data_IF_697025307558
#
_entry.id   IF_697025307558
#
_cell.length_a   1.000
_cell.length_b   1.000
_cell.length_c   1.000
_cell.angle_alpha   90.00
_cell.angle_beta   90.00
_cell.angle_gamma   90.00
#
_symmetry.space_group_name_H-M   'P 1'
#
loop_
_entity.id
_entity.type
_entity.pdbx_description
1 polymer ?
#
# COMPACT_ATOMS: atom_id res chain seq x y z
N UNK A 1 -26.10 0.75 -18.38
CA UNK A 1 -24.64 1.02 -18.41
C UNK A 1 -24.34 1.97 -16.71
N UNK A 2 -24.00 1.90 -16.10
CA UNK A 2 -23.67 2.78 -15.15
C UNK A 2 -22.65 3.78 -15.40
N UNK A 3 -23.25 5.05 -15.62
CA UNK A 3 -22.42 6.40 -15.25
C UNK A 3 -21.50 6.53 -14.08
N UNK A 4 -19.82 6.36 -14.41
CA UNK A 4 -19.33 6.32 -13.19
C UNK A 4 -18.77 7.99 -13.27
N UNK A 5 -18.71 9.03 -11.95
CA UNK A 5 -18.37 9.78 -12.36
C UNK A 5 -16.74 9.57 -11.26
N UNK A 6 -15.63 9.86 -10.94
CA UNK A 6 -14.82 9.36 -10.57
C UNK A 6 -14.15 11.24 -9.82
N UNK A 7 -14.02 11.39 -8.80
CA UNK A 7 -13.18 12.79 -8.71
C UNK A 7 -12.35 12.32 -7.58
N UNK A 8 -10.92 12.67 -7.41
CA UNK A 8 -9.72 12.49 -7.23
C UNK A 8 -9.31 13.85 -6.45
N UNK A 9 -9.33 13.54 -5.21
CA UNK A 9 -8.65 14.98 -4.33
C UNK A 9 -7.62 14.99 -4.90
N UNK A 10 -6.71 16.09 -5.13
CA UNK A 10 -5.56 16.50 -5.59
C UNK A 10 -5.10 17.36 -4.63
N UNK A 11 -3.91 17.82 -3.85
CA UNK A 11 -3.44 19.17 -3.95
C UNK A 11 -3.21 20.19 -4.59
N UNK A 12 -3.09 21.28 -4.09
CA UNK A 12 -3.09 22.64 -5.12
C UNK A 12 -1.60 21.93 -5.50
N UNK A 13 -0.75 21.09 -5.49
CA UNK A 13 0.23 20.81 -5.99
C UNK A 13 -0.34 19.67 -7.01
N UNK A 14 -1.41 18.78 -7.34
CA UNK A 14 -1.84 18.09 -7.86
C UNK A 14 -1.42 16.57 -7.69
N UNK A 15 -0.98 16.41 -6.42
CA UNK A 15 -1.06 14.53 -5.55
C UNK A 15 -2.18 14.55 -5.47
N UNK A 16 -2.44 12.69 -5.14
CA UNK A 16 -3.40 12.39 -5.48
C UNK A 16 -3.70 11.91 -3.55
N UNK A 17 -4.28 12.29 -3.08
CA UNK A 17 -4.67 11.85 -1.62
C UNK A 17 -5.73 10.64 -1.04
N UNK A 18 -7.11 10.75 -2.24
CA UNK A 18 -7.96 10.13 -2.54
C UNK A 18 -8.68 9.97 -3.78
N UNK A 19 -9.49 8.81 -3.92
CA UNK A 19 -10.33 8.98 -5.03
C UNK A 19 -11.34 8.48 -4.04
N UNK A 20 -12.45 9.80 -4.42
CA UNK A 20 -13.82 9.21 -4.32
C UNK A 20 -14.48 8.68 -5.99
N UNK A 21 -15.39 7.55 -5.67
CA UNK A 21 -16.33 7.38 -6.83
C UNK A 21 -17.65 7.55 -6.78
N UNK A 22 -18.36 8.39 -7.13
CA UNK A 22 -19.61 8.83 -7.30
C UNK A 22 -19.96 7.73 -8.47
N UNK A 23 -21.26 7.24 -7.97
CA UNK A 23 -22.47 6.32 -8.49
C UNK A 23 -23.75 7.47 -8.63
N UNK A 24 -23.68 7.01 -9.94
CA UNK A 24 -25.18 7.71 -10.28
C UNK A 24 -26.67 7.03 -9.77
N UNK A 25 -26.30 5.71 -9.11
CA UNK A 25 -27.42 4.86 -8.54
C UNK A 25 -28.08 5.65 -7.47
N UNK A 26 -29.49 6.36 -7.40
CA UNK A 26 -30.02 6.88 -6.41
C UNK A 26 -30.16 6.64 -5.12
N UNK A 27 -29.68 5.21 -4.76
CA UNK A 27 -30.05 4.70 -3.58
C UNK A 27 -28.42 4.64 -2.82
N UNK A 28 -27.29 4.55 -3.77
CA UNK A 28 -25.92 3.95 -3.78
C UNK A 28 -25.39 5.61 -3.00
N UNK A 29 -25.03 5.88 -2.02
CA UNK A 29 -24.30 7.00 -2.02
C UNK A 29 -22.97 7.07 -2.07
N UNK A 30 -21.74 8.18 -2.04
CA UNK A 30 -20.46 8.59 -2.78
C UNK A 30 -20.10 7.10 -1.32
N UNK A 31 -18.74 6.66 -2.66
CA UNK A 31 -18.49 5.05 -2.28
C UNK A 31 -16.78 5.64 -2.23
N UNK A 32 -16.13 5.98 -0.81
CA UNK A 32 -14.95 6.55 -0.82
C UNK A 32 -14.05 5.37 -0.66
N UNK A 33 -13.01 5.21 -1.52
CA UNK A 33 -12.04 4.32 -1.37
C UNK A 33 -10.90 4.68 -1.24
N UNK A 34 -10.01 4.44 0.11
CA UNK A 34 -8.62 4.60 0.25
C UNK A 34 -7.59 4.07 -0.98
N UNK A 35 -7.10 5.14 -2.13
CA UNK A 35 -6.13 4.85 -2.53
C UNK A 35 -4.81 4.45 -1.68
N UNK A 36 -3.63 3.89 -1.88
CA UNK A 36 -2.22 3.89 -1.96
C UNK A 36 -1.59 4.84 -3.10
N UNK A 37 -1.29 5.53 -2.97
CA UNK A 37 -0.73 6.43 -4.09
C UNK A 37 0.75 5.49 -3.87
N UNK A 38 1.71 4.87 -5.28
CA UNK A 38 2.75 4.88 -5.63
C UNK A 38 3.28 5.74 -6.46
N UNK A 39 4.02 6.87 -5.47
CA UNK A 39 4.83 7.68 -6.62
C UNK A 39 6.24 7.53 -6.98
N UNK A 40 7.07 7.54 -7.87
CA UNK A 40 8.50 7.12 -8.13
C UNK A 40 8.91 8.48 -7.54
N UNK A 41 8.87 8.43 -6.18
CA UNK A 41 10.74 9.68 -5.50
C UNK A 41 11.40 9.28 -6.01
N UNK A 42 12.70 8.93 -6.87
CA UNK A 42 13.71 8.82 -7.09
C UNK A 42 14.29 9.12 -8.66
N UNK A 43 14.83 10.23 -8.64
CA UNK A 43 15.00 11.13 -9.70
C UNK A 43 16.68 10.59 -10.73
N UNK A 44 17.02 9.13 -10.03
CA UNK A 44 18.52 9.06 -10.18
C UNK A 44 18.50 7.60 -11.19
N UNK A 45 17.79 6.84 -11.27
CA UNK A 45 18.03 5.47 -12.45
C UNK A 45 17.43 6.00 -13.73
N UNK A 46 17.62 5.78 -15.18
CA UNK A 46 17.42 6.12 -16.45
C UNK A 46 15.78 5.46 -16.54
N UNK A 47 15.68 4.29 -16.20
CA UNK A 47 14.63 3.72 -15.85
C UNK A 47 13.43 4.99 -15.17
N UNK A 48 13.91 5.22 -14.34
CA UNK A 48 12.95 5.41 -13.15
C UNK A 48 12.50 7.20 -13.41
N UNK A 49 13.77 7.89 -14.47
CA UNK A 49 13.33 9.55 -15.07
C UNK A 49 12.10 9.26 -16.37
N UNK A 50 12.07 8.01 -16.85
CA UNK A 50 10.85 7.37 -17.41
C UNK A 50 9.70 7.50 -17.09
N UNK A 51 9.64 6.94 -16.02
CA UNK A 51 8.25 6.99 -15.03
C UNK A 51 8.21 8.03 -14.37
N UNK A 52 8.77 9.15 -14.36
CA UNK A 52 8.72 10.12 -13.23
C UNK A 52 7.41 10.33 -13.01
N UNK A 53 7.12 11.07 -13.96
CA UNK A 53 5.37 11.56 -14.21
C UNK A 53 4.63 10.58 -14.42
N UNK A 54 4.83 9.21 -14.07
CA UNK A 54 3.49 8.30 -13.73
C UNK A 54 3.08 7.95 -12.32
N UNK A 55 2.01 7.55 -12.40
CA UNK A 55 1.28 7.51 -10.85
C UNK A 55 0.46 6.71 -10.91
N UNK A 56 0.25 5.45 -9.85
CA UNK A 56 -0.28 4.07 -9.76
C UNK A 56 -1.40 4.47 -8.79
N UNK A 57 -2.37 4.20 -8.53
CA UNK A 57 -3.19 3.12 -7.28
C UNK A 57 -3.89 2.63 -7.52
N UNK A 58 -4.29 1.79 -6.25
CA UNK A 58 -4.58 0.35 -6.06
C UNK A 58 -5.46 0.56 -5.10
N UNK A 59 -7.15 -0.58 -5.95
CA UNK A 59 -8.01 -0.60 -4.88
C UNK A 59 -8.63 -1.73 -4.71
N UNK A 60 -9.37 -2.57 -3.52
CA UNK A 60 -10.30 -3.33 -4.05
C UNK A 60 -12.02 -2.83 -3.71
N UNK A 61 -12.74 -3.17 -4.96
CA UNK A 61 -13.76 -2.85 -5.23
C UNK A 61 -14.91 -3.71 -5.63
N UNK A 62 -15.93 -4.01 -4.19
CA UNK A 62 -17.17 -4.78 -3.94
C UNK A 62 -18.24 -4.77 -4.92
N UNK A 63 -18.34 -5.39 -5.92
CA UNK A 63 -19.64 -5.58 -6.69
C UNK A 63 -20.59 -6.76 -6.38
N UNK A 64 -21.42 -5.85 -5.89
CA UNK A 64 -22.45 -7.21 -5.14
C UNK A 64 -22.47 -8.22 -4.64
N UNK A 65 -21.45 -9.44 -4.98
CA UNK A 65 -21.03 -10.42 -4.68
C UNK A 65 -19.46 -10.89 -4.55
N UNK A 66 -18.54 -10.16 -5.78
CA UNK A 66 -17.76 -10.56 -5.32
C UNK A 66 -16.59 -9.25 -5.47
N UNK A 67 -15.87 -9.18 -4.97
CA UNK A 67 -14.75 -8.30 -5.23
C UNK A 67 -13.39 -8.52 -5.99
N UNK A 68 -13.14 -7.36 -6.43
CA UNK A 68 -11.76 -6.87 -7.73
C UNK A 68 -10.96 -6.35 -7.06
N UNK A 69 -9.91 -6.78 -7.31
CA UNK A 69 -8.26 -5.56 -7.10
C UNK A 69 -8.28 -4.94 -8.60
N UNK A 70 -8.34 -3.24 -8.39
CA UNK A 70 -7.77 -2.56 -9.75
C UNK A 70 -6.67 -2.13 -9.75
N UNK A 71 -6.23 -1.74 -10.24
CA UNK A 71 -5.47 -0.99 -11.29
C UNK A 71 -5.93 0.49 -11.74
N UNK A 72 -5.26 1.95 -11.16
CA UNK A 72 -5.66 2.96 -11.92
C UNK A 72 -4.06 3.45 -12.21
N UNK A 73 -3.94 3.79 -13.51
CA UNK A 73 -2.88 4.68 -13.42
C UNK A 73 -2.86 5.53 -14.55
N UNK A 74 -1.82 6.80 -14.55
CA UNK A 74 -1.47 7.31 -15.19
C UNK A 74 -0.15 7.81 -16.43
N UNK A 75 -0.31 8.85 -16.88
CA UNK A 75 1.42 8.87 -17.44
C UNK A 75 2.13 10.30 -16.77
N UNK A 76 0.89 11.47 -16.41
CA UNK A 76 1.61 12.88 -16.59
C UNK A 76 0.09 13.07 -15.46
N UNK A 77 0.04 14.29 -14.69
CA UNK A 77 -0.93 15.16 -14.33
C UNK A 77 -1.80 15.54 -15.08
N UNK A 78 -1.50 15.52 -16.51
CA UNK A 78 -2.30 16.24 -17.26
C UNK A 78 -3.07 15.00 -18.32
N UNK A 79 -3.01 13.50 -17.77
CA UNK A 79 -3.14 12.04 -18.84
C UNK A 79 -4.37 12.12 -17.92
N UNK A 80 -5.36 11.38 -18.60
CA UNK A 80 -6.52 10.77 -18.42
C UNK A 80 -6.34 9.45 -17.27
N UNK A 81 -6.99 9.45 -16.31
CA UNK A 81 -6.43 7.97 -15.42
C UNK A 81 -7.13 7.04 -16.43
N UNK A 82 -6.62 5.59 -16.37
CA UNK A 82 -6.82 4.31 -16.96
C UNK A 82 -7.09 3.60 -15.96
N UNK A 83 -7.85 2.78 -16.27
CA UNK A 83 -8.31 1.55 -14.91
C UNK A 83 -8.24 0.29 -15.76
N UNK A 84 -7.90 -0.85 -15.35
CA UNK A 84 -7.49 -1.80 -15.16
C UNK A 84 -7.45 -3.04 -14.26
N UNK A 85 -8.43 -3.78 -14.37
CA UNK A 85 -8.80 -5.38 -13.58
C UNK A 85 -7.04 -5.77 -13.41
N UNK A 86 -7.00 -6.24 -12.05
CA UNK A 86 -5.87 -7.48 -11.53
C UNK A 86 -6.59 -8.16 -11.57
N UNK A 87 -7.51 -8.90 -10.61
CA UNK A 87 -7.88 -10.07 -10.32
C UNK A 87 -9.39 -9.98 -9.85
N UNK A 88 -10.10 -10.90 -10.00
CA UNK A 88 -10.96 -11.04 -8.56
C UNK A 88 -10.66 -11.60 -7.05
N UNK A 89 -11.36 -11.10 -6.31
CA UNK A 89 -10.88 -11.38 -4.87
C UNK A 89 -11.76 -11.44 -3.87
N UNK A 90 -11.37 -12.22 -2.62
CA UNK A 90 -12.26 -12.06 -1.99
C UNK A 90 -12.75 -10.69 -0.78
N UNK A 91 -13.25 -10.67 -0.06
CA UNK A 91 -12.48 -9.52 1.14
C UNK A 91 -11.72 -9.16 1.60
N UNK A 92 -10.61 -8.27 1.40
CA UNK A 92 -9.82 -7.97 1.70
C UNK A 92 -8.69 -6.86 1.68
N UNK A 93 -7.85 -7.16 2.23
CA UNK A 93 -6.84 -5.79 2.10
C UNK A 93 -5.54 -5.55 1.47
N UNK A 94 -5.30 -4.60 0.99
CA UNK A 94 -4.40 -4.32 -0.22
C UNK A 94 -2.93 -3.09 0.53
N UNK A 95 -1.98 -3.70 -0.03
CA UNK A 95 -0.66 -2.56 0.14
C UNK A 95 0.32 -2.87 -1.24
N UNK A 96 0.16 -1.50 -1.48
CA UNK A 96 1.27 -1.67 -2.66
C UNK A 96 2.69 -0.60 -2.94
N UNK A 97 3.65 -1.06 -3.51
CA UNK A 97 5.14 -0.58 -3.86
C UNK A 97 5.42 -0.55 -4.56
N UNK A 98 6.79 0.03 -5.28
CA UNK A 98 7.11 -0.01 -6.33
C UNK A 98 8.90 0.25 -6.14
N UNK A 99 9.44 -0.56 -6.75
CA UNK A 99 10.98 -0.48 -7.02
C UNK A 99 11.64 -0.59 -8.41
N UNK A 100 12.70 -1.08 -8.80
CA UNK A 100 13.46 -1.26 -9.73
C UNK A 100 13.08 -2.44 -10.40
N UNK A 101 12.35 -3.35 -9.57
CA UNK A 101 11.89 -4.49 -10.86
C UNK A 101 10.31 -4.26 -11.53
N UNK A 102 9.52 -3.30 -10.42
CA UNK A 102 8.42 -2.96 -11.17
C UNK A 102 7.72 -2.29 -9.75
N UNK A 103 6.23 -2.78 -9.77
CA UNK A 103 4.97 -2.41 -9.28
C UNK A 103 4.84 -3.81 -8.32
N UNK A 104 4.71 -3.91 -7.07
CA UNK A 104 3.91 -4.76 -6.43
C UNK A 104 3.23 -4.44 -5.34
N UNK A 105 2.02 -5.35 -5.55
CA UNK A 105 0.72 -5.39 -5.10
C UNK A 105 0.62 -6.69 -3.94
N UNK A 106 0.20 -6.26 -2.70
CA UNK A 106 -0.08 -7.18 -2.09
C UNK A 106 -1.23 -7.17 -1.45
N UNK A 107 -2.17 -8.61 -1.76
CA UNK A 107 -3.50 -8.54 -0.78
C UNK A 107 -3.77 -9.54 0.07
N UNK A 108 -4.55 -9.00 0.97
CA UNK A 108 -4.50 -10.40 2.08
C UNK A 108 -6.24 -10.45 2.07
N UNK A 109 -6.37 -12.02 2.23
CA UNK A 109 -8.44 -12.24 2.41
C UNK A 109 -8.17 -12.15 3.96
N UNK A 110 -9.78 -11.62 4.20
CA UNK A 110 -10.05 -11.13 5.27
C UNK A 110 -10.41 -12.20 6.59
N UNK A 111 -11.45 -13.26 5.56
CA UNK A 111 -11.41 -14.51 6.53
C UNK A 111 -10.48 -16.08 6.65
N UNK A 112 -9.82 -15.77 5.76
CA UNK A 112 -8.51 -17.07 5.56
C UNK A 112 -7.41 -16.13 5.54
N UNK A 113 -7.15 -15.17 5.58
CA UNK A 113 -5.63 -14.73 6.23
C UNK A 113 -4.82 -15.37 5.06
N UNK A 114 -5.31 -15.49 3.89
CA UNK A 114 -4.33 -16.33 2.79
C UNK A 114 -3.98 -14.98 1.87
N UNK A 115 -2.68 -14.76 1.65
CA UNK A 115 -2.05 -13.70 0.78
C UNK A 115 -1.63 -13.93 -0.21
N UNK A 116 -1.64 -13.24 -1.12
CA UNK A 116 -1.37 -12.72 -2.44
C UNK A 116 -0.18 -11.75 -2.79
N UNK A 117 0.46 -12.21 -3.51
CA UNK A 117 1.58 -11.11 -4.51
C UNK A 117 1.26 -11.02 -5.87
N UNK A 118 1.08 -9.64 -6.73
CA UNK A 118 0.70 -9.50 -8.00
C UNK A 118 2.03 -8.39 -8.24
N UNK A 119 3.04 -8.89 -9.27
CA UNK A 119 4.06 -8.08 -9.94
C UNK A 119 3.68 -8.10 -11.16
N UNK A 120 4.18 -6.83 -11.44
CA UNK A 120 4.26 -6.29 -13.20
C UNK A 120 5.68 -5.10 -13.08
N UNK A 121 5.98 -5.58 -14.12
CA UNK A 121 7.13 -4.50 -14.71
C UNK A 121 6.25 -3.52 -15.11
N UNK A 122 7.27 -2.69 -15.51
CA UNK A 122 6.53 -0.90 -15.44
C UNK A 122 5.87 -0.90 -17.20
N UNK A 123 6.28 -1.33 -17.69
CA UNK A 123 6.27 -1.67 -19.15
C UNK A 123 5.39 -3.11 -19.37
N UNK A 124 5.12 -3.79 -18.73
CA UNK A 124 4.59 -4.97 -18.68
C UNK A 124 2.96 -4.69 -18.49
N UNK A 125 2.24 -5.97 -19.18
CA UNK A 125 0.89 -5.65 -19.10
C UNK A 125 0.16 -6.49 -18.22
N UNK A 126 0.45 -7.69 -18.12
CA UNK A 126 0.29 -8.43 -17.15
C UNK A 126 0.76 -8.72 -15.63
N UNK A 127 -0.09 -8.66 -14.62
CA UNK A 127 0.62 -9.28 -13.48
C UNK A 127 0.07 -10.89 -13.25
N UNK A 128 1.96 -11.15 -12.64
CA UNK A 128 2.45 -12.06 -12.41
C UNK A 128 1.82 -12.33 -11.19
N UNK A 129 0.71 -13.33 -10.48
CA UNK A 129 0.48 -14.34 -8.91
C UNK A 129 1.05 -14.89 -8.46
N UNK A 130 1.56 -14.53 -7.23
CA UNK A 130 2.19 -15.85 -6.59
C UNK A 130 1.38 -15.61 -4.75
N UNK A 131 1.51 -16.54 -4.33
CA UNK A 131 1.05 -16.93 -2.90
C UNK A 131 2.19 -15.56 -2.34
N UNK A 132 2.06 -15.30 -1.32
CA UNK A 132 2.75 -14.23 -0.39
C UNK A 132 3.46 -14.97 0.88
N UNK A 133 2.80 -15.89 1.15
CA UNK A 133 3.51 -16.70 2.44
C UNK A 133 2.38 -18.13 2.11
N UNK A 134 2.68 -19.08 3.49
CA UNK A 134 1.63 -19.98 3.45
C UNK A 134 0.17 -19.51 4.54
N UNK A 135 -0.45 -20.49 3.98
CA UNK A 135 -1.93 -19.96 4.81
C UNK A 135 -1.60 -19.81 6.55
N UNK A 136 -2.23 -18.96 7.00
CA UNK A 136 -1.99 -18.49 8.71
C UNK A 136 -0.71 -17.14 8.67
N UNK A 137 -0.14 -17.60 8.07
CA UNK A 137 1.14 -16.52 8.17
C UNK A 137 0.74 -14.92 8.20
N UNK A 138 -0.40 -14.61 7.44
CA UNK A 138 -0.88 -13.67 7.87
C UNK A 138 -2.41 -13.23 9.15
N UNK A 139 -2.31 -14.30 9.92
CA UNK A 139 -3.99 -14.42 10.49
C UNK A 139 -4.24 -13.06 11.54
N UNK A 140 -5.05 -12.78 11.13
CA UNK A 140 -5.76 -11.43 12.26
C UNK A 140 -5.04 -10.70 11.90
N UNK A 141 -4.61 -10.07 10.50
CA UNK A 141 -4.22 -8.75 10.45
C UNK A 141 -4.76 -7.62 9.63
N UNK A 142 -4.88 -6.93 10.52
CA UNK A 142 -6.29 -6.10 10.71
C UNK A 142 -5.27 -4.69 9.83
N UNK A 143 -5.22 -4.31 9.20
CA UNK A 143 -4.47 -3.30 8.57
C UNK A 143 -3.12 -3.74 7.72
N UNK A 144 -3.08 -2.86 6.35
CA UNK A 144 -1.90 -3.42 6.03
C UNK A 144 -1.08 -2.26 4.92
N UNK A 145 0.00 -2.48 4.81
CA UNK A 145 0.98 -1.26 4.05
C UNK A 145 2.55 -1.30 3.67
N UNK A 146 3.14 -1.18 2.31
CA UNK A 146 4.26 -1.73 1.86
C UNK A 146 5.16 -0.59 1.80
N UNK A 147 5.99 -0.91 1.38
CA UNK A 147 7.55 0.46 1.00
C UNK A 147 8.71 -0.51 0.53
N UNK A 148 8.71 0.61 -0.42
CA UNK A 148 9.95 -0.56 -0.99
C UNK A 148 11.71 0.30 -1.12
N UNK A 149 12.89 0.33 -0.88
CA UNK A 149 14.00 0.99 -1.62
C UNK A 149 13.58 0.42 -3.25
N UNK A 150 14.61 2.03 -4.11
CA UNK A 150 14.23 1.55 -5.38
C UNK A 150 14.92 -0.20 -5.63
N UNK A 151 16.42 -0.08 -5.08
CA UNK A 151 17.09 -1.29 -5.14
C UNK A 151 16.87 -2.43 -4.44
N UNK A 152 15.91 -2.53 -3.52
CA UNK A 152 15.65 -3.75 -2.39
C UNK A 152 14.51 -4.23 -2.40
N UNK A 153 14.28 -5.79 -2.31
CA UNK A 153 13.08 -6.04 -1.68
C UNK A 153 11.85 -5.59 -1.00
N UNK A 154 10.82 -5.21 -0.89
CA UNK A 154 9.26 -4.73 -0.58
C UNK A 154 9.34 -5.03 0.97
N UNK A 155 9.38 -4.19 2.11
CA UNK A 155 9.14 -4.07 3.34
C UNK A 155 7.44 -3.95 3.98
N UNK A 156 7.02 -5.08 4.17
CA UNK A 156 5.50 -4.97 4.50
C UNK A 156 5.26 -5.20 6.05
N UNK A 157 4.22 -4.37 6.17
CA UNK A 157 4.09 -4.00 7.87
C UNK A 157 2.30 -3.88 7.90
N UNK A 158 1.86 -4.20 9.05
CA UNK A 158 0.66 -4.63 9.30
C UNK A 158 0.25 -4.36 10.89
N UNK A 159 -1.14 -4.62 11.05
CA UNK A 159 -1.52 -4.85 12.71
C UNK A 159 -1.85 -6.28 12.87
N UNK A 160 -1.76 -6.53 13.51
CA UNK A 160 -2.34 -8.25 13.84
C UNK A 160 -1.97 -8.33 15.46
N UNK A 161 -3.04 -9.03 15.87
CA UNK A 161 -3.33 -9.35 17.82
C UNK A 161 -2.86 -8.10 18.86
N UNK A 162 -3.06 -6.59 18.34
CA UNK A 162 -2.86 -5.16 18.84
C UNK A 162 -1.56 -5.32 18.74
N UNK A 163 -1.00 -5.66 18.09
CA UNK A 163 0.99 -5.26 17.45
C UNK A 163 1.41 -4.46 16.14
N UNK A 164 1.89 -3.73 15.88
CA UNK A 164 2.14 -3.55 14.78
C UNK A 164 3.24 -3.98 14.58
N UNK A 165 3.75 -5.05 13.48
CA UNK A 165 3.91 -5.56 12.86
C UNK A 165 5.57 -6.02 12.14
N UNK A 166 6.45 -6.07 11.60
CA UNK A 166 6.72 -5.86 10.20
C UNK A 166 6.91 -7.65 10.36
N UNK A 167 6.12 -7.94 8.63
CA UNK A 167 6.17 -8.75 7.80
C UNK A 167 7.48 -9.86 7.28
N UNK A 168 8.29 -10.40 7.20
CA UNK A 168 9.47 -11.02 6.81
C UNK A 168 9.21 -12.33 6.55
N UNK A 169 10.22 -12.75 5.97
CA UNK A 169 10.35 -14.24 5.60
C UNK A 169 11.64 -14.60 6.67
N UNK A 170 11.02 -15.41 7.35
CA UNK A 170 12.06 -16.02 7.95
C UNK A 170 13.59 -16.81 7.17
N UNK A 171 14.47 -17.16 8.35
CA UNK A 171 15.85 -17.64 7.62
C UNK A 171 15.71 -18.17 7.04
N UNK A 172 15.09 -19.33 6.62
CA UNK A 172 14.80 -20.37 5.69
C UNK A 172 13.92 -20.28 4.58
N UNK A 173 13.32 -18.75 4.50
CA UNK A 173 12.85 -18.45 3.65
C UNK A 173 11.30 -19.44 3.07
N UNK A 174 11.07 -19.97 4.50
CA UNK A 174 10.08 -20.61 3.89
C UNK A 174 8.26 -20.47 4.89
N UNK A 175 8.15 -19.45 5.34
CA UNK A 175 7.45 -19.05 5.95
C UNK A 175 7.33 -17.66 6.18
N UNK A 176 6.54 -16.37 6.24
CA UNK A 176 6.85 -15.31 7.05
C UNK A 176 6.03 -14.90 8.32
N UNK A 177 7.34 -14.41 9.52
CA UNK A 177 7.00 -13.71 10.53
C UNK A 177 6.54 -12.35 10.64
N UNK A 178 5.77 -11.99 11.47
CA UNK A 178 5.19 -10.63 12.02
C UNK A 178 6.10 -10.55 13.36
N UNK A 179 7.31 -9.83 13.19
CA UNK A 179 8.01 -9.34 14.49
C UNK A 179 7.62 -8.10 15.39
N UNK A 180 7.07 -7.58 16.14
CA UNK A 180 6.50 -6.72 16.91
C UNK A 180 7.43 -5.56 16.73
N UNK A 181 7.13 -4.50 16.76
CA UNK A 181 7.36 -3.11 16.81
C UNK A 181 7.20 -2.55 17.75
N UNK A 182 5.56 -2.03 18.11
CA UNK A 182 4.85 -1.73 19.09
C UNK A 182 3.78 -2.60 19.28
N UNK A 183 2.86 -1.89 20.37
CA UNK A 183 2.04 -1.98 20.78
C UNK A 183 0.64 -0.62 20.20
N UNK A 184 -0.02 -1.50 19.69
CA UNK A 184 -1.53 -0.69 18.83
C UNK A 184 -3.14 -1.09 19.79
N UNK A 185 -3.24 -1.76 21.01
CA UNK A 185 -4.18 -2.22 21.12
C UNK A 185 -5.65 -1.82 21.27
N UNK A 186 -5.54 -1.03 20.81
CA UNK A 186 -7.30 -0.41 20.49
C UNK A 186 -8.15 -0.37 19.22
N UNK A 187 -6.48 -0.68 18.46
CA UNK A 187 -6.92 -1.32 16.78
C UNK A 187 -6.41 0.08 16.17
N UNK A 188 -6.47 0.01 14.71
CA UNK A 188 -5.62 1.22 13.69
C UNK A 188 -6.84 1.52 12.86
N UNK A 189 -6.90 2.46 12.92
CA UNK A 189 -7.80 3.00 11.54
C UNK A 189 -7.38 3.44 10.00
N UNK A 190 -5.73 3.59 10.11
CA UNK A 190 -4.97 3.76 8.78
C UNK A 190 -3.54 3.36 9.28
N UNK A 191 -2.97 3.00 8.54
CA UNK A 191 -1.85 2.67 8.38
C UNK A 191 -0.71 3.06 7.00
N UNK A 192 0.10 3.30 7.28
CA UNK A 192 1.15 3.91 6.18
C UNK A 192 2.38 3.89 6.56
N UNK A 193 3.15 3.90 5.03
CA UNK A 193 5.11 3.52 5.48
C UNK A 193 5.47 4.32 4.50
N UNK A 194 6.51 5.46 4.50
CA UNK A 194 7.27 5.73 4.20
C UNK A 194 8.68 5.65 4.24
N UNK A 195 9.52 5.34 3.29
CA UNK A 195 11.15 5.56 3.24
C UNK A 195 11.50 6.67 2.79
N UNK A 196 12.66 7.18 3.29
CA UNK A 196 13.57 8.18 3.12
C UNK A 196 15.22 7.55 2.94
N UNK A 197 15.72 7.32 1.58
CA UNK A 197 17.09 7.28 1.54
C UNK A 197 17.42 9.10 0.90
N UNK A 198 18.44 9.66 1.04
CA UNK A 198 19.13 10.26 0.80
C UNK A 198 20.47 9.71 -0.38
N UNK A 199 20.76 10.94 -1.07
CA UNK A 199 21.75 10.35 -2.30
C UNK A 199 23.15 10.45 -2.19
N UNK A 200 23.17 10.48 -0.90
CA UNK A 200 24.79 9.64 -0.42
C UNK A 200 25.05 8.32 0.40
N UNK A 201 24.37 7.76 0.39
CA UNK A 201 24.38 6.57 0.97
C UNK A 201 24.23 7.18 2.24
N UNK A 202 23.42 7.21 2.90
CA UNK A 202 22.59 8.35 4.20
C UNK A 202 21.47 7.09 4.56
N UNK A 203 22.31 6.36 5.74
CA UNK A 203 21.64 5.05 6.20
C UNK A 203 20.02 5.36 5.95
N UNK A 204 19.10 4.30 5.79
CA UNK A 204 17.81 4.27 5.64
C UNK A 204 16.99 4.51 6.78
N UNK A 205 16.20 5.04 6.55
CA UNK A 205 14.86 5.85 7.32
C UNK A 205 13.70 5.23 7.20
N UNK A 206 12.99 4.36 7.71
CA UNK A 206 11.62 4.11 7.44
C UNK A 206 10.87 4.93 8.52
N UNK A 207 9.70 5.64 7.88
CA UNK A 207 8.64 5.89 9.00
C UNK A 207 7.46 4.79 8.52
N UNK A 208 6.76 4.76 9.99
CA UNK A 208 5.58 4.41 9.97
C UNK A 208 4.57 5.33 10.85
N UNK A 209 3.36 5.57 10.03
CA UNK A 209 2.29 6.70 10.19
C UNK A 209 1.12 5.51 10.51
N UNK A 210 0.68 6.17 12.06
CA UNK A 210 -0.42 5.52 12.22
C UNK A 210 -1.50 5.85 12.57
N UNK A 211 -3.00 5.95 12.56
CA UNK A 211 -4.12 6.30 13.56
C UNK A 211 -4.52 5.66 14.75
N UNK A 212 -4.40 5.42 15.63
CA UNK A 212 -5.05 4.51 16.69
C UNK A 212 -6.80 5.01 16.77
N UNK A 213 -7.31 4.11 16.98
CA UNK A 213 -9.08 3.97 16.99
C UNK A 213 -9.43 5.03 18.28
N UNK A 214 -8.71 4.60 19.26
CA UNK A 214 -8.87 5.76 20.63
C UNK A 214 -8.43 6.83 20.74
N UNK A 215 -7.21 7.09 19.65
CA UNK A 215 -6.93 8.53 20.05
C UNK A 215 -6.72 9.27 18.66
N UNK A 216 -7.28 10.38 18.70
CA UNK A 216 -7.09 11.81 18.10
C UNK A 216 -5.60 12.29 17.83
N UNK A 217 -4.55 11.63 17.87
CA UNK A 217 -3.25 11.95 17.70
C UNK A 217 -2.74 10.71 16.39
N UNK A 218 -2.01 11.29 15.50
CA UNK A 218 -1.51 10.51 14.77
C UNK A 218 -0.27 10.07 15.09
N UNK A 219 0.03 8.90 15.82
CA UNK A 219 1.48 8.15 16.13
C UNK A 219 2.32 8.22 14.88
N UNK A 220 3.77 7.90 15.32
CA UNK A 220 4.79 7.69 14.24
C UNK A 220 5.87 6.59 14.97
N UNK A 221 6.55 6.24 14.14
CA UNK A 221 7.76 4.91 14.21
C UNK A 221 8.93 5.24 13.57
N UNK A 222 10.07 5.65 13.84
CA UNK A 222 11.21 5.61 12.88
C UNK A 222 12.14 4.73 13.33
N UNK A 223 12.34 4.19 11.76
CA UNK A 223 13.17 3.39 12.05
C UNK A 223 14.72 3.36 11.55
N UNK A 224 16.04 3.75 12.21
CA UNK A 224 17.11 3.78 11.07
C UNK A 224 18.15 2.86 11.64
N UNK A 225 19.16 2.27 9.78
CA UNK A 225 19.89 1.53 10.29
C UNK A 225 20.90 1.57 11.90
N UNK A 226 21.04 2.61 11.81
CA UNK A 226 22.35 2.95 13.17
C UNK A 226 21.39 2.68 14.48
N UNK A 227 19.93 2.77 14.90
CA UNK A 227 18.83 2.83 16.10
C UNK A 227 17.95 1.29 16.48
N UNK A 228 17.60 1.29 15.05
CA UNK A 228 16.54 0.14 15.17
C UNK A 228 15.21 1.14 14.97
N UNK A 229 14.00 0.70 15.77
CA UNK A 229 12.66 1.91 15.90
C UNK A 229 12.64 1.71 16.89
N UNK A 230 12.52 3.59 16.60
CA UNK A 230 11.74 4.06 17.77
C UNK A 230 10.57 4.94 17.73
N UNK A 231 10.09 5.02 18.92
CA UNK A 231 8.61 6.47 18.35
C UNK A 231 9.34 7.77 18.24
N UNK A 232 8.54 8.16 17.23
CA UNK A 232 8.98 9.54 16.07
C UNK A 232 7.68 10.61 17.07
N UNK A 233 7.84 11.66 16.16
CA UNK A 233 7.17 12.73 16.88
C UNK A 233 5.82 12.26 16.79
N UNK A 234 5.18 12.90 18.03
CA UNK A 234 3.19 12.82 17.62
C UNK A 234 2.72 14.42 17.47
N UNK A 235 1.78 13.81 16.45
CA UNK A 235 1.05 15.18 15.60
C UNK A 235 0.01 15.23 16.00
N UNK A 236 -0.59 16.04 16.90
CA UNK A 236 -2.07 16.12 17.31
C UNK A 236 -2.16 17.85 16.60
#
# INVERSE_FOLDING_TARGET
MVKMSSSITTTLDKDVFALVFYSEDENRGPYVSYITPCTTANHNSDVALEYIDWQWAFCVRTFFVNQNLYEFHRKSNDSDWEIKLIDEVESGKTASCINTEGIHVYFLEDETGNGWTYHKAYDGEEYTKTPLGQPGDFAKVTELCAVSRWFDEPRLFGLSDGYLKEFQYNESRTHIVGTPITTARSGLSSLSASIEQDRRNSPETIRLTYFPDDQDILGTYVWTQAEGWKPGPQIV
#
